data_IF_537460957034
#
_entry.id   IF_537460957034
#
_cell.length_a   1.000
_cell.length_b   1.000
_cell.length_c   1.000
_cell.angle_alpha   90.00
_cell.angle_beta   90.00
_cell.angle_gamma   90.00
#
_symmetry.space_group_name_H-M   'P 1'
#
loop_
_entity.id
_entity.type
_entity.pdbx_description
1 polymer ?
#
# COMPACT_ATOMS: atom_id res chain seq x y z
N UNK A 1 46.15 -7.36 13.28
CA UNK A 1 47.13 -7.57 12.43
C UNK A 1 47.43 -6.16 11.74
N UNK A 2 46.93 -5.37 11.04
CA UNK A 2 46.67 -3.82 10.62
C UNK A 2 47.57 -3.12 11.83
N UNK A 3 46.25 -2.47 12.87
CA UNK A 3 46.02 -2.08 13.88
C UNK A 3 47.38 -2.20 14.91
N UNK A 4 47.40 -3.55 15.25
CA UNK A 4 48.94 -3.93 16.17
C UNK A 4 49.89 -3.12 15.48
N UNK A 5 50.37 -3.20 14.03
CA UNK A 5 51.75 -3.12 13.24
C UNK A 5 51.60 -1.27 13.58
N UNK A 6 50.47 -0.34 13.07
CA UNK A 6 50.65 1.07 13.57
C UNK A 6 50.82 1.42 15.23
N UNK A 7 50.60 0.52 16.36
CA UNK A 7 50.93 1.18 17.38
C UNK A 7 52.59 0.64 17.50
N UNK A 8 52.78 -0.93 17.50
CA UNK A 8 54.12 -0.59 17.28
C UNK A 8 55.10 0.36 16.93
N UNK A 9 54.92 0.68 15.46
CA UNK A 9 55.45 2.05 14.75
C UNK A 9 55.24 3.24 15.66
N UNK A 10 54.38 3.62 16.27
CA UNK A 10 54.47 4.71 16.98
C UNK A 10 54.96 4.94 18.56
N UNK A 11 55.56 3.19 18.90
CA UNK A 11 55.80 2.88 20.28
C UNK A 11 57.27 2.96 19.82
N UNK A 12 57.59 2.63 18.87
CA UNK A 12 59.03 2.77 18.25
C UNK A 12 59.55 4.48 17.87
N UNK A 13 59.00 4.88 17.54
CA UNK A 13 58.99 6.61 17.25
C UNK A 13 59.31 6.79 18.13
N UNK A 14 58.27 6.91 19.59
CA UNK A 14 58.42 7.67 20.84
C UNK A 14 59.98 6.94 21.60
N UNK A 15 60.35 5.94 21.27
CA UNK A 15 61.12 5.15 22.07
C UNK A 15 62.46 6.29 21.24
N UNK A 16 62.54 6.06 20.05
CA UNK A 16 63.30 6.95 19.38
C UNK A 16 64.18 8.03 20.00
N UNK A 17 62.80 9.09 19.96
CA UNK A 17 62.55 10.09 19.76
C UNK A 17 63.33 10.38 22.02
N UNK A 18 62.36 9.59 22.54
CA UNK A 18 62.98 9.94 23.78
C UNK A 18 64.76 9.21 24.20
N UNK A 19 65.09 8.56 23.31
CA UNK A 19 66.87 7.80 23.45
C UNK A 19 67.22 8.93 22.79
N UNK A 20 66.75 9.69 21.71
CA UNK A 20 67.55 10.95 20.74
C UNK A 20 68.21 12.21 22.17
N UNK A 21 66.74 12.43 22.98
CA UNK A 21 66.94 13.34 23.90
C UNK A 21 68.15 13.37 24.71
N UNK A 22 67.78 11.70 25.28
CA UNK A 22 68.95 11.49 26.51
C UNK A 22 70.47 11.87 26.27
N UNK A 23 70.52 11.19 24.50
CA UNK A 23 71.55 11.26 24.23
C UNK A 23 72.62 12.64 24.08
N UNK A 24 71.27 13.61 23.35
CA UNK A 24 71.85 15.52 23.70
C UNK A 24 72.29 15.62 24.93
N UNK A 25 71.36 15.48 25.91
CA UNK A 25 72.24 15.88 27.11
C UNK A 25 73.29 15.58 27.91
N UNK A 26 73.58 14.13 27.67
CA UNK A 26 75.06 13.24 27.65
C UNK A 26 76.18 14.03 26.86
N UNK A 27 76.11 14.08 25.65
CA UNK A 27 77.09 14.69 24.61
C UNK A 27 77.12 16.51 24.70
N UNK A 28 76.31 16.73 25.20
CA UNK A 28 76.36 18.61 25.70
C UNK A 28 77.22 18.65 27.39
N UNK A 29 77.37 17.34 27.95
CA UNK A 29 77.83 17.67 29.59
C UNK A 29 79.17 17.22 29.45
N UNK A 30 79.64 16.63 28.30
CA UNK A 30 80.85 15.78 27.85
C UNK A 30 81.60 16.40 27.45
N UNK A 31 80.91 17.57 25.88
CA UNK A 31 81.67 18.15 25.17
C UNK A 31 81.60 19.47 25.13
N UNK A 32 80.60 20.19 26.06
CA UNK A 32 80.59 21.69 26.16
C UNK A 32 80.96 21.97 27.77
N UNK A 33 82.09 22.99 27.32
CA UNK A 33 82.64 23.60 28.54
C UNK A 33 81.75 24.61 29.26
N UNK A 34 81.36 24.25 30.90
CA UNK A 34 80.51 24.87 31.92
C UNK A 34 80.15 26.20 31.58
N UNK A 35 81.06 26.85 31.08
CA UNK A 35 81.21 28.62 30.54
C UNK A 35 80.14 28.63 29.87
N UNK A 36 80.18 28.30 28.40
CA UNK A 36 79.29 28.23 27.17
C UNK A 36 78.02 27.14 26.87
N UNK A 37 77.49 26.54 28.24
CA UNK A 37 76.27 25.99 28.31
C UNK A 37 75.27 26.59 28.35
N UNK A 38 75.75 28.15 28.81
CA UNK A 38 74.37 28.55 28.98
C UNK A 38 73.71 29.38 27.65
N UNK A 39 74.70 29.80 26.93
CA UNK A 39 74.65 30.24 25.39
C UNK A 39 73.97 29.32 24.42
N UNK A 40 74.55 28.41 24.57
CA UNK A 40 73.81 26.63 23.80
C UNK A 40 72.46 26.44 24.30
N UNK A 41 72.14 26.66 25.73
CA UNK A 41 70.52 26.28 26.17
C UNK A 41 70.25 27.82 25.36
N UNK A 42 70.37 29.35 24.96
CA UNK A 42 69.29 30.00 24.79
C UNK A 42 68.98 30.23 23.10
N UNK A 43 69.84 28.92 22.58
CA UNK A 43 69.23 28.29 20.68
C UNK A 43 68.36 27.48 21.25
N UNK A 44 68.46 26.14 22.64
CA UNK A 44 67.46 25.50 22.72
C UNK A 44 66.61 25.92 23.03
N UNK A 45 65.98 26.93 23.39
CA UNK A 45 64.96 27.82 24.01
C UNK A 45 64.17 28.29 22.65
N UNK A 46 65.21 29.20 21.27
CA UNK A 46 64.37 29.20 20.33
C UNK A 46 63.83 28.11 19.90
N UNK A 47 64.57 27.26 19.35
CA UNK A 47 64.06 25.85 19.14
C UNK A 47 63.01 25.68 19.50
N UNK A 48 62.61 25.36 20.91
CA UNK A 48 61.42 25.11 21.62
C UNK A 48 60.39 25.48 21.21
N UNK A 49 60.00 26.96 21.42
CA UNK A 49 59.21 27.47 21.09
C UNK A 49 59.07 27.80 19.69
N UNK A 50 59.63 27.53 18.58
CA UNK A 50 58.91 26.69 17.23
C UNK A 50 58.62 25.65 17.51
N UNK A 51 59.03 24.60 18.16
CA UNK A 51 58.50 23.29 18.15
C UNK A 51 57.22 23.52 18.89
N UNK A 52 57.01 24.14 19.85
CA UNK A 52 55.95 24.51 20.86
C UNK A 52 54.51 25.05 20.09
N UNK A 53 55.12 26.18 18.62
CA UNK A 53 54.09 26.91 17.61
C UNK A 53 53.65 25.98 16.49
N UNK A 54 54.61 24.73 16.56
CA UNK A 54 54.37 23.88 15.00
C UNK A 54 53.51 22.96 15.82
N UNK A 55 53.68 22.62 17.40
CA UNK A 55 53.21 21.35 17.44
C UNK A 55 51.23 22.07 18.09
N UNK A 56 50.96 23.36 18.11
CA UNK A 56 49.95 24.08 18.44
C UNK A 56 49.16 23.99 16.44
N UNK A 57 50.03 24.30 16.02
CA UNK A 57 49.71 24.34 14.52
C UNK A 57 48.78 23.03 13.87
N UNK A 58 49.82 21.68 14.50
CA UNK A 58 49.66 20.21 14.06
C UNK A 58 48.01 20.08 14.70
N UNK A 59 48.32 20.48 16.17
CA UNK A 59 46.74 20.38 16.87
C UNK A 59 45.63 20.80 16.32
N UNK A 60 45.38 22.45 15.94
CA UNK A 60 44.97 23.37 15.13
C UNK A 60 44.47 22.57 14.08
N UNK A 61 45.67 22.18 13.19
CA UNK A 61 44.92 21.16 11.93
C UNK A 61 44.39 19.73 12.30
N UNK A 62 44.68 18.95 13.39
CA UNK A 62 43.74 18.20 13.24
C UNK A 62 42.76 18.55 14.04
N UNK A 63 42.34 19.52 14.82
CA UNK A 63 40.99 19.65 14.81
C UNK A 63 40.16 20.01 13.90
N UNK A 64 41.00 20.66 12.81
CA UNK A 64 40.39 21.24 11.51
C UNK A 64 39.72 19.73 10.58
N UNK A 65 40.63 18.72 10.85
CA UNK A 65 40.29 17.48 9.77
C UNK A 65 39.22 17.21 10.76
N UNK A 66 39.19 16.92 12.02
CA UNK A 66 38.11 15.97 12.92
C UNK A 66 36.75 16.56 12.87
N UNK A 67 36.59 18.09 12.62
CA UNK A 67 35.53 18.65 12.56
C UNK A 67 35.12 18.64 11.46
N UNK A 68 35.85 18.07 10.58
CA UNK A 68 35.39 18.01 8.79
C UNK A 68 34.82 16.42 9.21
N UNK A 69 35.29 15.37 9.19
CA UNK A 69 34.81 13.97 9.52
C UNK A 69 33.68 13.68 10.50
N UNK A 70 33.68 14.79 11.27
CA UNK A 70 32.77 14.40 11.94
C UNK A 70 30.98 15.24 11.04
N UNK A 71 31.39 16.03 10.39
CA UNK A 71 30.42 16.89 9.91
C UNK A 71 29.78 15.76 8.17
N UNK A 72 31.41 15.00 8.00
CA UNK A 72 31.01 14.02 6.69
C UNK A 72 30.46 12.51 7.27
N UNK A 73 30.17 12.51 8.65
CA UNK A 73 30.06 11.51 9.22
C UNK A 73 28.22 11.93 9.48
N UNK A 74 27.84 13.34 10.14
CA UNK A 74 26.53 13.64 10.28
C UNK A 74 25.86 13.43 8.78
N UNK A 75 26.32 13.87 8.05
CA UNK A 75 25.60 14.08 6.70
C UNK A 75 25.47 12.60 6.16
N UNK A 76 26.45 11.39 6.33
CA UNK A 76 26.42 10.14 5.55
C UNK A 76 25.24 8.91 6.64
N UNK A 77 25.24 9.71 7.87
CA UNK A 77 24.02 9.39 9.08
C UNK A 77 22.33 10.05 8.86
N UNK A 78 22.32 11.04 8.10
CA UNK A 78 21.08 11.56 7.48
C UNK A 78 20.92 10.84 6.49
N UNK A 79 21.62 10.70 5.81
CA UNK A 79 21.48 9.94 4.45
C UNK A 79 20.79 8.36 4.87
N UNK A 80 21.78 7.76 5.35
CA UNK A 80 20.93 6.50 5.85
C UNK A 80 19.74 6.52 6.48
N UNK A 81 19.41 7.16 7.50
CA UNK A 81 18.19 7.60 7.95
C UNK A 81 17.03 7.82 7.15
N UNK A 82 17.09 8.65 5.89
CA UNK A 82 16.58 8.43 4.99
C UNK A 82 16.30 7.38 4.21
N UNK A 83 17.06 7.00 4.22
CA UNK A 83 17.32 5.42 2.78
C UNK A 83 16.21 4.23 3.81
N UNK A 84 16.74 4.29 5.03
CA UNK A 84 15.83 3.68 6.05
C UNK A 84 14.49 3.60 6.49
N UNK A 85 13.75 5.08 6.41
CA UNK A 85 12.36 5.11 6.02
C UNK A 85 12.07 4.76 4.86
N UNK A 86 12.53 5.06 3.59
CA UNK A 86 12.12 4.33 2.23
C UNK A 86 12.34 3.07 2.44
N UNK A 87 13.13 2.38 3.00
CA UNK A 87 12.82 0.91 3.14
C UNK A 87 12.07 0.20 4.06
N UNK A 88 11.89 0.80 4.83
CA UNK A 88 10.43 0.82 5.93
C UNK A 88 8.84 0.96 5.39
N UNK A 89 8.93 1.79 4.65
CA UNK A 89 7.79 2.03 3.84
C UNK A 89 7.29 0.99 3.06
N UNK A 90 8.32 0.36 1.90
CA UNK A 90 9.10 -0.08 1.05
C UNK A 90 8.16 -1.59 1.34
N UNK A 91 8.65 -1.92 3.04
CA UNK A 91 8.55 -3.41 3.76
C UNK A 91 7.14 -3.57 3.63
N UNK A 92 6.76 -2.45 4.76
CA UNK A 92 5.48 -2.16 5.16
C UNK A 92 4.06 -2.53 3.86
N UNK A 93 4.68 -1.65 2.87
CA UNK A 93 3.61 -1.49 1.94
C UNK A 93 3.41 -2.82 0.91
N UNK A 94 4.25 -3.37 0.82
CA UNK A 94 4.84 -4.91 0.23
C UNK A 94 3.89 -6.29 1.15
N UNK A 95 4.19 -6.18 2.73
CA UNK A 95 3.39 -6.90 3.84
C UNK A 95 1.64 -6.23 3.86
N UNK A 96 1.21 -5.10 3.47
CA UNK A 96 0.29 -4.71 3.18
C UNK A 96 -0.48 -5.85 2.20
N UNK A 97 0.33 -5.59 0.76
CA UNK A 97 0.12 -6.54 -0.29
C UNK A 97 -0.39 -7.65 0.28
N UNK A 98 0.92 -8.47 0.96
CA UNK A 98 0.81 -9.43 1.17
C UNK A 98 -0.59 -9.87 1.94
N UNK A 99 -1.10 -9.24 2.96
CA UNK A 99 -2.07 -9.36 4.07
C UNK A 99 -3.27 -9.16 2.84
N UNK A 100 -3.40 -8.38 1.67
CA UNK A 100 -4.49 -8.40 0.83
C UNK A 100 -4.43 -9.54 0.42
N UNK A 101 -3.67 -10.00 -0.23
CA UNK A 101 -3.80 -11.22 -0.44
C UNK A 101 -4.18 -12.42 0.24
N UNK A 102 -4.04 -12.48 1.55
CA UNK A 102 -4.22 -13.91 2.51
C UNK A 102 -5.90 -13.32 2.65
N UNK A 103 -6.21 -12.40 2.92
CA UNK A 103 -8.16 -11.40 3.06
C UNK A 103 -8.41 -12.18 1.83
N UNK A 104 -8.01 -12.00 0.64
CA UNK A 104 -8.53 -12.68 -0.55
C UNK A 104 -9.14 -14.30 -0.08
N UNK A 105 -8.11 -14.76 0.64
CA UNK A 105 -8.02 -16.50 0.23
C UNK A 105 -8.84 -16.47 1.05
N UNK A 106 -9.28 -16.11 2.18
CA UNK A 106 -9.78 -16.45 3.61
C UNK A 106 -11.20 -16.25 3.05
N UNK A 107 -11.77 -15.55 2.04
CA UNK A 107 -12.56 -15.44 2.20
C UNK A 107 -13.51 -16.64 1.72
N UNK A 108 -14.72 -17.42 2.07
CA UNK A 108 -15.61 -18.56 2.00
C UNK A 108 -16.84 -18.24 2.25
N UNK A 109 -17.93 -18.45 1.42
CA UNK A 109 -19.66 -18.66 1.88
C UNK A 109 -20.13 -19.68 0.80
N UNK A 110 -21.20 -20.57 1.17
CA UNK A 110 -21.96 -20.90 0.16
C UNK A 110 -23.02 -19.95 -0.18
N UNK A 111 -23.18 -19.88 -1.50
CA UNK A 111 -24.48 -19.18 -1.98
C UNK A 111 -25.49 -19.92 -2.43
N UNK A 112 -27.00 -19.84 -2.09
CA UNK A 112 -27.70 -20.46 -2.32
C UNK A 112 -28.65 -19.85 -3.71
N UNK A 113 -28.89 -20.71 -4.23
CA UNK A 113 -30.46 -20.44 -5.43
C UNK A 113 -31.00 -21.68 -5.67
N UNK A 114 -32.41 -21.36 -6.16
CA UNK A 114 -33.18 -22.28 -6.97
C UNK A 114 -32.83 -22.99 -8.29
N UNK A 115 -32.18 -24.77 -7.82
CA UNK A 115 -32.06 -25.19 -9.47
C UNK A 115 -33.57 -25.72 -10.43
N UNK A 116 -34.77 -26.07 -9.28
CA UNK A 116 -35.71 -25.99 -9.74
C UNK A 116 -37.08 -25.27 -8.93
N UNK A 117 -38.08 -26.10 -9.20
CA UNK A 117 -39.09 -25.67 -8.48
C UNK A 117 -39.41 -26.02 -6.67
N UNK A 118 -38.58 -27.24 -6.47
CA UNK A 118 -38.42 -27.87 -5.42
C UNK A 118 -36.69 -28.15 -5.15
N UNK A 119 -36.09 -28.13 -5.70
CA UNK A 119 -34.40 -28.29 -5.46
C UNK A 119 -33.80 -27.09 -5.55
N UNK A 120 -32.99 -26.99 -4.17
CA UNK A 120 -32.07 -25.73 -3.97
C UNK A 120 -30.54 -26.30 -4.66
N UNK A 121 -29.83 -25.16 -5.22
CA UNK A 121 -28.50 -25.05 -5.56
C UNK A 121 -27.22 -24.58 -4.77
N UNK A 122 -26.68 -25.03 -4.19
CA UNK A 122 -25.29 -24.65 -3.64
C UNK A 122 -24.16 -24.22 -4.28
N UNK A 123 -23.48 -23.32 -4.42
CA UNK A 123 -22.72 -22.71 -4.92
C UNK A 123 -21.06 -22.13 -3.78
N UNK A 124 -20.22 -23.09 -3.91
CA UNK A 124 -19.26 -22.62 -2.99
C UNK A 124 -18.56 -21.76 -3.12
N UNK A 125 -18.09 -20.23 -2.98
CA UNK A 125 -17.44 -19.14 -3.50
C UNK A 125 -16.51 -18.97 -2.36
N UNK A 126 -15.40 -19.42 -2.64
CA UNK A 126 -14.08 -19.70 -2.21
C UNK A 126 -13.03 -18.80 -2.98
N UNK A 127 -12.13 -17.69 -2.09
CA UNK A 127 -11.18 -16.55 -2.57
C UNK A 127 -12.12 -15.94 -3.91
N UNK A 128 -11.17 -15.97 -4.50
CA UNK A 128 -11.36 -15.23 -6.07
C UNK A 128 -12.67 -15.50 -6.83
N UNK A 129 -13.46 -16.57 -6.13
CA UNK A 129 -14.68 -17.62 -7.10
C UNK A 129 -15.60 -16.97 -6.48
N UNK A 130 -15.81 -16.37 -5.58
CA UNK A 130 -16.69 -15.22 -4.67
C UNK A 130 -17.06 -14.11 -5.31
N UNK A 131 -15.60 -13.10 -6.33
CA UNK A 131 -15.66 -11.83 -6.81
C UNK A 131 -16.12 -12.13 -8.12
N UNK A 132 -15.61 -13.45 -8.75
CA UNK A 132 -16.33 -14.13 -10.00
C UNK A 132 -17.72 -14.22 -10.33
N UNK A 133 -18.57 -14.48 -9.22
CA UNK A 133 -20.04 -14.98 -8.11
C UNK A 133 -20.30 -13.68 -8.27
N UNK A 134 -19.84 -12.80 -7.79
CA UNK A 134 -20.71 -11.21 -7.70
C UNK A 134 -21.55 -10.57 -8.76
N UNK A 135 -21.02 -10.95 -9.73
CA UNK A 135 -21.88 -10.25 -11.23
C UNK A 135 -22.38 -11.12 -11.70
N UNK A 136 -22.61 -12.31 -11.45
CA UNK A 136 -24.29 -13.12 -11.43
C UNK A 136 -25.15 -13.13 -10.38
N UNK A 137 -24.38 -12.54 -9.15
CA UNK A 137 -25.64 -12.05 -7.89
C UNK A 137 -25.91 -10.76 -8.28
N UNK A 138 -25.32 -9.40 -8.58
CA UNK A 138 -25.61 -8.76 -9.29
C UNK A 138 -26.76 -8.73 -10.29
N UNK A 139 -26.62 -9.88 -11.51
CA UNK A 139 -27.27 -9.59 -12.38
C UNK A 139 -28.94 -10.36 -11.58
N UNK A 140 -29.04 -11.67 -10.63
CA UNK A 140 -30.16 -12.27 -10.08
C UNK A 140 -30.98 -10.91 -9.03
N UNK A 141 -29.98 -10.05 -8.57
CA UNK A 141 -31.01 -8.96 -8.00
C UNK A 141 -31.10 -7.94 -8.90
N UNK A 142 -30.64 -8.03 -10.00
CA UNK A 142 -31.47 -6.56 -10.90
C UNK A 142 -32.86 -7.61 -11.89
N UNK A 143 -32.42 -8.88 -11.96
CA UNK A 143 -33.65 -9.57 -12.76
C UNK A 143 -34.70 -9.69 -11.72
N UNK A 144 -34.49 -9.55 -10.71
CA UNK A 144 -35.43 -9.58 -9.65
C UNK A 144 -36.40 -8.51 -9.11
N UNK A 145 -35.62 -7.29 -9.50
CA UNK A 145 -36.60 -6.16 -9.74
C UNK A 145 -36.89 -5.30 -11.06
N UNK A 146 -36.47 -6.03 -12.09
CA UNK A 146 -36.94 -5.81 -13.61
C UNK A 146 -37.73 -6.53 -14.06
N UNK A 147 -38.39 -7.96 -12.88
CA UNK A 147 -39.57 -8.93 -13.37
C UNK A 147 -41.24 -8.15 -13.83
N UNK A 148 -41.66 -7.99 -14.86
CA UNK A 148 -42.64 -7.30 -14.99
C UNK A 148 -43.66 -8.34 -14.51
N UNK A 149 -43.18 -9.67 -14.59
CA UNK A 149 -44.85 -10.52 -14.60
C UNK A 149 -45.29 -11.27 -13.33
N UNK A 150 -45.21 -10.62 -12.08
CA UNK A 150 -45.72 -11.16 -11.30
C UNK A 150 -45.53 -9.74 -9.57
N UNK A 151 -46.88 -9.52 -9.74
CA UNK A 151 -46.97 -8.71 -8.02
C UNK A 151 -45.89 -9.02 -7.17
N UNK A 152 -45.12 -8.43 -6.38
CA UNK A 152 -44.02 -9.02 -5.21
C UNK A 152 -44.72 -9.66 -4.37
N UNK A 153 -44.26 -10.96 -5.16
CA UNK A 153 -44.43 -12.49 -4.31
C UNK A 153 -43.54 -12.59 -3.37
N UNK A 154 -43.87 -12.50 -1.98
CA UNK A 154 -43.63 -13.31 -0.76
C UNK A 154 -43.57 -14.72 -0.70
N UNK A 155 -42.29 -14.90 -0.63
CA UNK A 155 -42.26 -16.34 0.35
C UNK A 155 -42.90 -16.89 1.40
N UNK A 156 -44.05 -17.57 1.01
CA UNK A 156 -44.49 -18.15 2.24
C UNK A 156 -44.41 -19.72 2.68
N UNK A 157 -44.47 -19.84 3.76
CA UNK A 157 -44.49 -21.18 4.29
C UNK A 157 -45.30 -22.19 3.29
N UNK A 158 -46.28 -21.71 2.90
CA UNK A 158 -47.50 -22.15 2.07
C UNK A 158 -46.43 -22.62 0.76
N UNK A 159 -45.63 -22.07 0.39
CA UNK A 159 -44.71 -21.75 -1.06
C UNK A 159 -43.81 -23.39 -1.00
N UNK A 160 -44.01 -24.01 0.03
CA UNK A 160 -42.98 -25.46 0.64
C UNK A 160 -43.88 -26.61 0.65
N UNK A 161 -45.55 -26.46 0.47
CA UNK A 161 -46.57 -27.14 0.61
C UNK A 161 -47.43 -27.32 -0.65
N UNK A 162 -47.33 -26.74 -1.74
CA UNK A 162 -47.77 -26.94 -3.39
C UNK A 162 -47.80 -28.06 -3.45
N UNK A 163 -48.75 -28.55 -4.25
CA UNK A 163 -48.98 -29.80 -5.35
C UNK A 163 -47.50 -29.74 -6.50
N UNK A 164 -47.14 -30.70 -6.21
CA UNK A 164 -46.24 -30.91 -7.79
C UNK A 164 -47.03 -30.42 -9.23
N UNK A 165 -46.54 -29.90 -10.00
CA UNK A 165 -46.78 -29.65 -11.46
C UNK A 165 -47.35 -30.82 -11.80
N UNK A 166 -48.14 -30.28 -12.83
CA UNK A 166 -48.77 -31.43 -13.64
C UNK A 166 -47.92 -31.70 -14.64
N UNK A 167 -47.67 -30.74 -15.15
CA UNK A 167 -47.21 -30.83 -16.96
C UNK A 167 -45.58 -30.11 -16.85
N UNK A 168 -44.94 -29.69 -17.89
CA UNK A 168 -43.76 -28.84 -17.82
C UNK A 168 -44.19 -27.34 -17.92
N UNK A 169 -45.05 -27.17 -19.03
CA UNK A 169 -45.68 -25.44 -18.41
C UNK A 169 -45.83 -25.18 -17.41
N UNK A 170 -46.62 -26.22 -16.31
CA UNK A 170 -46.71 -25.61 -15.11
C UNK A 170 -45.32 -25.46 -13.99
N UNK A 171 -44.35 -26.45 -14.10
CA UNK A 171 -43.57 -26.60 -13.94
C UNK A 171 -42.34 -25.23 -13.95
N UNK A 172 -42.08 -24.57 -15.14
CA UNK A 172 -41.42 -23.97 -15.86
C UNK A 172 -42.31 -22.54 -14.98
N UNK A 173 -43.18 -21.92 -15.05
CA UNK A 173 -44.12 -20.88 -14.83
C UNK A 173 -44.09 -20.99 -12.87
N UNK A 174 -44.26 -22.29 -12.47
CA UNK A 174 -44.01 -22.51 -11.04
C UNK A 174 -42.31 -22.01 -10.34
N UNK A 175 -41.69 -22.95 -11.19
CA UNK A 175 -40.60 -21.98 -10.96
C UNK A 175 -39.63 -20.80 -10.99
N UNK A 176 -39.93 -20.11 -12.26
CA UNK A 176 -40.05 -18.76 -12.47
C UNK A 176 -40.56 -17.84 -11.22
N UNK A 177 -41.49 -18.27 -10.54
CA UNK A 177 -42.57 -17.57 -9.94
C UNK A 177 -41.85 -17.90 -8.36
N UNK A 178 -41.53 -18.90 -8.22
CA UNK A 178 -40.32 -19.25 -6.46
C UNK A 178 -39.22 -18.73 -6.61
N UNK A 179 -38.53 -18.63 -7.92
CA UNK A 179 -36.93 -18.39 -8.51
C UNK A 179 -37.07 -16.91 -7.69
N UNK A 180 -38.16 -16.11 -8.08
CA UNK A 180 -38.31 -14.62 -8.21
C UNK A 180 -38.80 -14.62 -6.54
N UNK A 181 -39.47 -15.10 -6.04
CA UNK A 181 -39.99 -15.14 -4.51
C UNK A 181 -39.02 -15.33 -3.61
N UNK A 182 -38.13 -16.69 -3.78
CA UNK A 182 -36.98 -16.76 -3.39
C UNK A 182 -35.56 -15.85 -3.14
N UNK A 183 -35.49 -15.15 -4.27
CA UNK A 183 -34.46 -13.99 -4.77
C UNK A 183 -34.64 -13.17 -3.99
N UNK A 184 -36.13 -12.57 -3.66
CA UNK A 184 -36.23 -10.95 -3.33
C UNK A 184 -36.46 -12.13 -1.33
N UNK A 185 -36.45 -13.12 -0.93
CA UNK A 185 -36.21 -12.92 0.61
C UNK A 185 -35.19 -13.54 0.35
N UNK A 186 -34.14 -13.88 -0.17
CA UNK A 186 -32.93 -14.25 0.04
C UNK A 186 -31.44 -13.02 0.17
N UNK A 187 -31.85 -11.88 -0.62
CA UNK A 187 -31.24 -10.48 -0.77
C UNK A 187 -32.20 -9.57 0.18
N UNK A 188 -33.72 -9.86 1.09
CA UNK A 188 -34.25 -9.15 1.91
C UNK A 188 -34.95 -7.70 1.17
N UNK A 189 -35.28 -7.76 0.00
CA UNK A 189 -36.13 -7.07 -0.85
C UNK A 189 -37.59 -7.14 -0.25
N UNK A 190 -37.99 -5.98 0.12
CA UNK A 190 -39.47 -5.86 0.79
C UNK A 190 -40.36 -5.28 -0.75
N UNK A 191 -41.56 -4.90 -0.37
CA UNK A 191 -42.26 -4.66 -1.45
C UNK A 191 -42.07 -3.02 -1.50
N UNK A 192 -41.83 -2.28 -0.55
CA UNK A 192 -41.49 -1.14 -0.55
C UNK A 192 -40.11 -1.18 -1.17
N UNK A 193 -39.01 -1.33 -1.36
CA UNK A 193 -37.88 -1.69 -1.68
C UNK A 193 -37.54 -2.09 -3.49
N UNK A 194 -38.95 -2.74 -3.75
CA UNK A 194 -39.23 -3.10 -5.32
C UNK A 194 -39.71 -2.18 -5.91
N UNK A 195 -40.35 -1.05 -5.18
CA UNK A 195 -41.30 -0.26 -5.44
C UNK A 195 -40.44 0.82 -5.51
N UNK A 196 -39.60 1.34 -4.78
CA UNK A 196 -38.59 2.59 -5.17
C UNK A 196 -37.54 2.06 -6.26
N UNK A 197 -37.70 0.88 -6.46
CA UNK A 197 -36.19 0.75 -7.05
C UNK A 197 -36.64 0.80 -8.76
N UNK A 198 -38.14 0.58 -9.03
CA UNK A 198 -38.96 1.28 -10.29
C UNK A 198 -38.43 2.31 -10.64
N UNK A 199 -38.43 3.41 -9.39
CA UNK A 199 -38.25 4.62 -9.57
C UNK A 199 -36.72 5.15 -9.56
N UNK A 200 -35.87 4.57 -9.45
CA UNK A 200 -34.32 4.97 -9.47
C UNK A 200 -34.10 5.18 -11.10
N UNK A 201 -32.88 6.26 -10.91
CA UNK A 201 -32.55 6.11 -12.25
C UNK A 201 -31.11 4.94 -12.67
N UNK A 202 -30.24 5.38 -13.64
CA UNK A 202 -29.58 3.99 -13.61
C UNK A 202 -28.57 3.87 -12.65
N UNK A 203 -27.45 4.74 -12.26
CA UNK A 203 -26.73 4.81 -11.68
C UNK A 203 -27.28 4.58 -10.16
N UNK A 204 -28.08 5.29 -9.57
CA UNK A 204 -28.71 4.92 -8.25
C UNK A 204 -29.17 3.44 -8.28
N UNK A 205 -29.96 3.08 -9.13
CA UNK A 205 -30.44 1.40 -9.08
C UNK A 205 -29.40 0.56 -8.69
N UNK A 206 -28.24 0.92 -9.42
CA UNK A 206 -26.79 0.16 -9.40
C UNK A 206 -26.33 0.39 -7.67
N UNK A 207 -26.80 1.73 -7.37
CA UNK A 207 -26.26 1.58 -5.96
C UNK A 207 -27.23 0.73 -4.77
N UNK A 208 -28.31 0.74 -5.79
CA UNK A 208 -29.48 -0.15 -4.77
C UNK A 208 -29.06 -1.53 -4.89
N UNK A 209 -28.96 -1.87 -5.78
CA UNK A 209 -28.65 -3.25 -6.32
C UNK A 209 -27.42 -3.22 -5.18
N UNK A 210 -26.08 -2.99 -5.55
CA UNK A 210 -25.00 -2.91 -4.57
C UNK A 210 -25.19 -2.87 -3.26
N UNK A 211 -26.39 -2.06 -2.66
CA UNK A 211 -27.12 -1.97 -1.06
C UNK A 211 -27.21 -3.17 -0.73
N UNK A 212 -28.11 -3.81 -1.69
CA UNK A 212 -28.61 -5.33 -1.25
C UNK A 212 -27.62 -6.50 -1.80
N UNK A 213 -26.57 -6.52 -2.35
CA UNK A 213 -25.79 -7.17 -2.41
C UNK A 213 -24.85 -7.44 -0.77
N UNK A 214 -24.49 -6.15 -0.87
CA UNK A 214 -23.28 -5.70 0.61
C UNK A 214 -24.03 -6.13 1.90
N UNK A 215 -25.23 -5.77 2.16
CA UNK A 215 -26.01 -6.10 3.59
C UNK A 215 -26.37 -8.13 3.43
N UNK A 216 -26.12 -8.37 2.49
CA UNK A 216 -26.16 -9.86 2.39
C UNK A 216 -24.68 -10.86 2.46
N UNK A 217 -23.61 -10.07 1.89
CA UNK A 217 -22.18 -10.68 2.07
C UNK A 217 -21.19 -9.60 2.99
N UNK A 218 -21.59 -8.57 3.26
CA UNK A 218 -20.46 -7.60 4.27
C UNK A 218 -20.01 -8.66 4.98
N UNK A 219 -20.08 -9.85 5.92
CA UNK A 219 -19.29 -10.38 6.59
C UNK A 219 -18.46 -10.97 6.11
N UNK A 220 -18.75 -11.41 4.47
CA UNK A 220 -17.95 -12.59 3.70
C UNK A 220 -16.72 -11.73 3.30
N UNK A 221 -16.74 -10.56 2.97
CA UNK A 221 -16.19 -9.47 2.24
C UNK A 221 -15.53 -8.14 2.47
N UNK A 222 -16.55 -7.80 3.64
CA UNK A 222 -16.29 -6.49 4.16
C UNK A 222 -14.67 -5.57 4.51
N UNK A 223 -13.91 -6.76 5.45
CA UNK A 223 -12.76 -6.81 5.53
C UNK A 223 -12.40 -6.37 4.45
N UNK A 224 -12.19 -7.42 3.29
CA UNK A 224 -11.39 -6.62 1.96
C UNK A 224 -11.46 -5.07 1.46
N UNK A 225 -12.38 -4.88 1.46
CA UNK A 225 -12.58 -3.32 0.91
C UNK A 225 -11.98 -2.63 1.69
N UNK A 226 -12.19 -2.68 3.23
CA UNK A 226 -11.57 -2.14 4.52
C UNK A 226 -9.69 -1.86 4.33
N UNK A 227 -9.64 -2.91 3.60
CA UNK A 227 -7.71 -3.22 3.69
C UNK A 227 -7.50 -2.27 2.69
N UNK A 228 -8.79 -2.94 1.30
CA UNK A 228 -8.14 -1.72 0.16
C UNK A 228 -8.09 -0.47 0.35
N UNK A 229 -8.79 -0.21 1.21
CA UNK A 229 -8.81 1.64 1.01
C UNK A 229 -7.98 2.04 2.58
N UNK A 230 -7.63 1.28 3.58
CA UNK A 230 -6.13 1.40 4.40
C UNK A 230 -4.85 1.33 3.45
N UNK A 231 -4.53 0.31 2.63
CA UNK A 231 -3.43 0.33 1.52
C UNK A 231 -3.67 1.56 0.79
N UNK A 232 -4.55 1.84 0.52
CA UNK A 232 -4.61 3.70 -0.57
C UNK A 232 -4.17 4.35 0.42
N UNK A 233 -4.87 4.21 1.69
CA UNK A 233 -5.19 6.13 2.64
C UNK A 233 -3.27 5.97 3.38
N UNK A 234 -2.81 4.54 3.34
CA UNK A 234 -1.18 4.87 3.70
C UNK A 234 -0.50 5.26 2.67
N UNK A 235 -0.43 4.69 0.94
CA UNK A 235 0.26 5.56 0.41
C UNK A 235 -0.11 7.09 -0.07
N UNK A 236 -1.40 7.72 0.48
CA UNK A 236 -1.84 8.80 0.21
C UNK A 236 -1.28 9.52 1.63
N UNK A 237 -0.92 9.17 2.36
CA UNK A 237 -0.77 9.85 3.73
C UNK A 237 0.99 9.74 3.18
N UNK A 238 1.35 9.08 3.27
CA UNK A 238 3.01 8.63 3.36
C UNK A 238 3.58 10.17 1.82
N UNK A 239 2.54 10.00 1.18
CA UNK A 239 2.57 10.56 -0.38
C UNK A 239 2.82 12.51 -0.12
N UNK A 240 1.85 12.62 0.93
CA UNK A 240 1.75 13.84 1.79
C UNK A 240 2.67 13.98 2.48
N UNK A 241 3.29 13.67 3.13
CA UNK A 241 4.44 13.12 4.29
C UNK A 241 5.53 13.62 3.47
N UNK A 242 5.49 12.96 2.28
CA UNK A 242 6.96 13.17 1.47
C UNK A 242 7.30 13.92 0.56
N UNK A 243 6.08 14.41 0.13
CA UNK A 243 5.77 15.88 -0.68
C UNK A 243 5.92 17.31 -0.11
N UNK A 244 5.63 17.30 1.66
CA UNK A 244 5.90 18.43 2.50
C UNK A 244 7.31 18.75 2.86
N UNK A 245 8.38 17.44 2.04
CA UNK A 245 9.43 18.02 2.80
C UNK A 245 10.29 18.67 1.53
N UNK A 246 9.35 18.71 -0.04
CA UNK A 246 10.26 19.68 -1.28
C UNK A 246 8.99 20.61 -1.56
N UNK A 247 9.87 22.20 -1.59
CA UNK A 247 9.09 22.75 -2.22
C UNK A 247 8.78 22.76 -3.52
N UNK A 248 9.86 22.03 -4.46
CA UNK A 248 10.27 22.07 -5.53
C UNK A 248 8.76 21.79 -6.40
N UNK A 249 8.10 22.17 -7.01
CA UNK A 249 7.18 21.52 -8.19
C UNK A 249 7.48 20.25 -8.76
N UNK A 250 8.55 20.25 -9.33
CA UNK A 250 9.14 18.74 -10.27
C UNK A 250 9.66 17.87 -8.67
N UNK A 251 10.05 17.96 -8.01
CA UNK A 251 10.26 16.74 -6.62
C UNK A 251 9.02 16.16 -6.25
N UNK A 252 7.83 17.29 -6.38
CA UNK A 252 6.40 16.58 -5.88
C UNK A 252 5.84 15.91 -7.37
N UNK A 253 6.24 16.38 -8.16
CA UNK A 253 5.27 16.08 -9.37
C UNK A 253 6.60 14.23 -9.35
N UNK A 254 7.65 13.92 -9.12
CA UNK A 254 8.52 12.94 -9.18
C UNK A 254 7.69 12.09 -8.20
N UNK A 255 7.65 12.35 -7.15
CA UNK A 255 6.71 11.66 -6.01
C UNK A 255 5.26 11.38 -6.36
N UNK A 256 4.63 12.00 -6.87
CA UNK A 256 3.31 11.70 -7.16
C UNK A 256 3.64 10.41 -8.57
N UNK A 257 4.31 10.43 -9.12
CA UNK A 257 4.63 9.38 -10.02
C UNK A 257 4.97 8.26 -9.85
N UNK A 258 5.88 8.43 -8.30
CA UNK A 258 6.16 7.19 -7.72
C UNK A 258 5.45 6.68 -6.84
N UNK A 259 4.58 7.08 -6.10
CA UNK A 259 3.00 6.69 -5.23
C UNK A 259 1.87 6.11 -6.24
N UNK A 260 1.62 6.88 -7.61
CA UNK A 260 0.92 6.25 -8.94
C UNK A 260 2.08 5.08 -9.18
N UNK A 261 2.88 4.55 -9.32
CA UNK A 261 3.43 3.40 -9.17
C UNK A 261 3.74 2.11 -8.23
N UNK A 262 3.42 2.40 -7.05
CA UNK A 262 2.67 1.93 -5.84
C UNK A 262 1.53 1.66 -6.19
N UNK A 263 0.27 2.48 -6.57
CA UNK A 263 -0.92 2.10 -7.04
C UNK A 263 -1.54 1.43 -7.86
N UNK A 264 -0.46 1.13 -8.87
CA UNK A 264 -0.15 0.60 -9.73
C UNK A 264 -0.44 -1.17 -9.44
N UNK A 265 1.34 -1.08 -8.81
CA UNK A 265 1.39 -2.52 -7.95
C UNK A 265 0.17 -3.19 -7.40
N UNK A 266 -0.73 -1.98 -6.38
CA UNK A 266 -1.94 -2.76 -6.02
C UNK A 266 -3.21 -3.07 -7.06
N UNK A 267 -3.31 -2.66 -8.02
CA UNK A 267 -4.27 -3.07 -9.22
C UNK A 267 -3.71 -4.14 -9.69
N UNK A 268 -2.47 -4.23 -10.11
CA UNK A 268 -1.91 -5.72 -10.55
C UNK A 268 -1.89 -6.92 -10.06
N UNK A 269 -2.47 -6.77 -8.08
CA UNK A 269 -2.70 -7.57 -7.90
C UNK A 269 -4.14 -8.21 -7.56
N UNK A 270 -4.72 -7.37 -8.25
CA UNK A 270 -6.58 -7.49 -8.16
C UNK A 270 -6.81 -8.19 -9.43
N UNK A 271 -7.71 -8.87 -9.67
CA UNK A 271 -8.44 -9.20 -10.72
C UNK A 271 -9.43 -8.45 -10.97
N UNK A 272 -9.82 -8.51 -12.47
CA UNK A 272 -10.94 -8.06 -13.14
C UNK A 272 -12.34 -8.06 -12.53
N UNK A 273 -12.62 -9.13 -11.53
CA UNK A 273 -13.85 -9.62 -10.73
C UNK A 273 -13.83 -8.45 -9.90
N UNK A 274 -12.26 -8.30 -8.93
CA UNK A 274 -12.22 -7.19 -8.20
C UNK A 274 -12.54 -6.27 -8.30
N UNK A 275 -12.08 -5.65 -9.13
CA UNK A 275 -12.16 -4.35 -9.62
C UNK A 275 -13.50 -3.88 -10.36
N UNK A 276 -14.27 -4.88 -11.23
CA UNK A 276 -15.56 -4.94 -10.98
C UNK A 276 -16.43 -4.54 -9.76
N UNK A 277 -16.15 -5.53 -8.71
CA UNK A 277 -16.97 -5.03 -7.27
C UNK A 277 -16.49 -3.70 -6.55
N UNK A 278 -15.22 -3.57 -6.83
CA UNK A 278 -14.27 -2.11 -6.37
C UNK A 278 -15.05 -1.12 -6.77
N UNK A 279 -15.14 -1.12 -8.14
CA UNK A 279 -16.02 -0.27 -9.06
C UNK A 279 -17.61 0.12 -8.31
N UNK A 280 -18.57 -0.70 -7.85
CA UNK A 280 -19.79 -0.54 -7.44
C UNK A 280 -19.11 -0.24 -5.63
N UNK A 281 -18.59 -0.85 -5.44
CA UNK A 281 -18.20 -0.57 -3.74
C UNK A 281 -17.87 1.15 -3.81
N UNK A 282 -16.98 1.37 -5.10
CA UNK A 282 -17.12 2.76 -4.32
C UNK A 282 -18.32 4.30 -4.77
N UNK A 283 -19.48 3.55 -5.66
CA UNK A 283 -20.59 4.18 -5.52
C UNK A 283 -21.28 4.41 -4.58
N UNK A 284 -20.84 3.90 -3.33
CA UNK A 284 -21.57 3.75 -1.88
C UNK A 284 -20.42 4.19 -0.77
N UNK A 285 -19.07 4.26 -0.94
CA UNK A 285 -18.03 4.85 0.07
C UNK A 285 -17.44 5.80 -1.10
N UNK A 286 -17.79 6.89 -0.45
CA UNK A 286 -17.13 7.66 -1.03
C UNK A 286 -15.62 8.44 -0.54
N UNK A 287 -14.91 8.04 0.35
CA UNK A 287 -13.44 7.82 0.55
C UNK A 287 -12.73 6.93 0.04
N UNK A 288 -13.06 5.83 0.01
CA UNK A 288 -12.45 5.27 -1.07
C UNK A 288 -12.25 5.32 -2.83
N UNK A 289 -13.58 5.94 -3.00
CA UNK A 289 -13.77 6.51 -4.39
C UNK A 289 -13.10 7.68 -4.74
N UNK A 290 -12.79 8.54 -3.69
CA UNK A 290 -11.40 9.68 -3.71
C UNK A 290 -9.99 8.72 -4.18
N UNK A 291 -10.03 7.73 -3.48
CA UNK A 291 -8.52 7.24 -3.91
C UNK A 291 -8.11 6.81 -5.22
N UNK A 292 -9.63 5.78 -5.05
CA UNK A 292 -9.81 5.24 -6.96
C UNK A 292 -9.56 6.04 -7.90
N UNK A 293 -10.29 7.37 -7.82
CA UNK A 293 -10.29 8.01 -8.81
C UNK A 293 -8.58 8.76 -8.97
N UNK A 294 -8.28 8.89 -8.05
CA UNK A 294 -6.77 9.81 -7.40
C UNK A 294 -5.44 8.43 -8.15
N UNK A 295 -5.89 7.97 -8.06
CA UNK A 295 -4.46 6.96 -8.22
C UNK A 295 -4.91 6.03 -9.78
N UNK A 296 -5.80 6.20 -10.21
CA UNK A 296 -7.02 5.63 -11.16
C UNK A 296 -6.94 3.68 -11.49
N UNK A 297 -7.07 3.80 -9.95
CA UNK A 297 -7.14 2.01 -9.50
C UNK A 297 -7.67 1.34 -10.46
N UNK A 298 -8.54 1.78 -11.22
CA UNK A 298 -9.75 0.75 -12.43
C UNK A 298 -9.62 0.89 -13.86
N UNK A 299 -8.36 1.29 -14.09
CA UNK A 299 -7.42 1.52 -15.28
C UNK A 299 -7.83 -0.22 -16.02
N UNK A 300 -7.58 -0.94 -15.48
CA UNK A 300 -7.59 -2.28 -16.49
C UNK A 300 -9.05 -3.08 -16.03
N UNK A 301 -10.13 -2.22 -15.44
CA UNK A 301 -11.25 -2.31 -15.86
C UNK A 301 -11.84 -2.24 -17.13
N UNK A 302 -12.27 -3.37 -18.10
CA UNK A 302 -13.59 -2.75 -19.50
C UNK A 302 -14.62 -2.09 -18.44
N UNK A 303 -15.38 -1.44 -19.57
CA UNK A 303 -16.83 -0.66 -19.37
C UNK A 303 -17.34 -2.04 -19.57
N UNK A 304 -16.92 -2.99 -20.52
CA UNK A 304 -17.88 -4.27 -20.87
C UNK A 304 -18.24 -4.66 -19.81
N UNK A 305 -17.21 -4.63 -18.80
CA UNK A 305 -17.20 -5.91 -17.78
C UNK A 305 -18.20 -5.50 -16.62
N UNK A 306 -18.79 -4.26 -16.62
CA UNK A 306 -19.55 -3.60 -16.07
C UNK A 306 -21.20 -4.66 -15.85
N UNK A 307 -22.03 -4.10 -15.10
CA UNK A 307 -23.14 -4.82 -15.00
C UNK A 307 -23.59 -4.19 -16.86
N UNK A 308 -23.82 -2.79 -16.70
CA UNK A 308 -23.94 -2.21 -18.26
C UNK A 308 -23.14 -1.16 -18.21
N UNK A 309 -22.40 -1.13 -19.40
CA UNK A 309 -21.65 0.17 -20.12
C UNK A 309 -21.99 1.49 -19.48
N UNK A 310 -23.13 1.56 -19.38
CA UNK A 310 -24.06 2.89 -19.02
C UNK A 310 -23.36 3.55 -17.98
N UNK A 311 -23.30 2.49 -16.85
CA UNK A 311 -22.61 3.07 -15.76
C UNK A 311 -21.56 3.78 -15.41
N UNK A 312 -20.35 3.83 -16.53
CA UNK A 312 -19.19 4.14 -16.95
C UNK A 312 -19.56 6.22 -17.26
N UNK A 313 -19.96 6.46 -15.74
CA UNK A 313 -20.81 7.77 -15.68
C UNK A 313 -20.66 8.69 -14.81
N UNK A 314 -19.30 7.91 -14.05
CA UNK A 314 -18.83 8.11 -12.50
C UNK A 314 -17.88 9.53 -12.66
N UNK A 315 -18.28 10.56 -12.27
CA UNK A 315 -16.94 11.52 -12.13
C UNK A 315 -15.67 11.46 -11.99
N UNK A 316 -14.37 11.91 -12.84
CA UNK A 316 -13.38 10.70 -12.05
C UNK A 316 -13.10 9.85 -12.64
N UNK A 317 -13.76 8.98 -12.87
CA UNK A 317 -13.69 7.42 -13.38
C UNK A 317 -14.05 7.33 -14.99
N UNK A 318 -13.17 6.86 -15.52
CA UNK A 318 -13.08 6.89 -16.89
C UNK A 318 -12.72 5.59 -17.79
N UNK A 319 -13.77 4.31 -17.69
CA UNK A 319 -13.18 3.23 -17.98
C UNK A 319 -13.20 3.20 -19.84
N UNK A 320 -12.25 2.63 -19.89
CA UNK A 320 -11.72 2.07 -21.52
C UNK A 320 -12.66 0.87 -22.02
N UNK A 321 -12.55 0.71 -23.28
CA UNK A 321 -12.74 0.02 -23.85
C UNK A 321 -12.24 -1.10 -23.99
N UNK A 322 -12.56 -2.82 -23.65
CA UNK A 322 -11.54 -3.48 -23.98
C UNK A 322 -10.71 -3.56 -24.98
N UNK A 323 -11.05 -2.93 -26.46
CA UNK A 323 -10.42 -2.46 -27.34
C UNK A 323 -9.17 -1.81 -26.90
N UNK A 324 -9.22 -0.35 -26.48
CA UNK A 324 -8.92 0.83 -26.38
C UNK A 324 -7.24 0.34 -25.05
N UNK A 325 -7.75 -1.14 -24.28
CA UNK A 325 -6.66 -1.61 -23.04
C UNK A 325 -6.09 -2.42 -24.11
N UNK A 326 -6.32 -3.12 -24.78
CA UNK A 326 -5.16 -4.11 -26.01
C UNK A 326 -4.09 -3.39 -26.88
N UNK A 327 -4.69 -1.99 -27.45
CA UNK A 327 -3.76 -1.02 -27.81
C UNK A 327 -3.10 -0.68 -26.78
#
# INVERSE_FOLDING_TARGET
>A
MKEENDNLKFIILLLSISLLWVWSWIFIDKFVAIEQRANFGDKFGFINSLFSGLALAVIIYSIILQQKELNLQRKELSDTRQEFKDQNFQTTFFNLIKTQQQIVNEISTTIVDLKSYNQYSYYEANGRTFFMRSRIEFKRIEKALNSSFVNFSEWTEYDEQVGGPQNEYEEQGLFDSRKLSYTLKYYDINKKDWEDAQRLKELELAKFIYGKFFNKFLHVYGHYFRHIYHILLFLDKTEHEKMAQFESLDEKQKIKQEFYQYANFVQAQMTTPELFLTFYNSLSFFKLQKLIIKYNLLENLPKEDLIHEKHNIVEGISLKSRVDILN
#
